data_IF_305455682534
#
_entry.id   IF_305455682534
#
_cell.length_a   1.000
_cell.length_b   1.000
_cell.length_c   1.000
_cell.angle_alpha   90.00
_cell.angle_beta   90.00
_cell.angle_gamma   90.00
#
_symmetry.space_group_name_H-M   'P 1'
#
loop_
_entity.id
_entity.type
_entity.pdbx_description
1 polymer ?
#
# COMPACT_ATOMS: atom_id res chain seq x y z
N UNK A 1 60.74 -7.44 9.32
CA UNK A 1 60.10 -7.25 8.50
C UNK A 1 58.91 -8.20 8.30
N UNK A 2 57.49 -8.55 8.59
CA UNK A 2 56.60 -7.28 8.49
C UNK A 2 55.91 -7.25 7.23
N UNK A 3 55.39 -8.28 6.42
CA UNK A 3 54.42 -8.29 5.48
C UNK A 3 53.31 -8.88 6.14
N UNK A 4 52.74 -7.93 6.17
CA UNK A 4 51.39 -8.02 6.80
C UNK A 4 50.48 -8.22 5.59
N UNK A 5 49.85 -9.23 5.08
CA UNK A 5 48.61 -8.95 3.73
C UNK A 5 48.13 -10.63 4.08
N UNK A 6 47.15 -10.69 4.51
CA UNK A 6 45.86 -11.35 4.14
C UNK A 6 44.98 -11.27 4.61
N UNK A 7 44.44 -9.84 4.11
CA UNK A 7 42.59 -9.33 4.18
C UNK A 7 41.94 -9.94 3.46
N UNK A 8 41.00 -11.15 3.68
CA UNK A 8 40.16 -11.59 2.98
C UNK A 8 39.10 -11.58 3.77
N UNK A 9 38.13 -11.45 3.29
CA UNK A 9 36.42 -11.28 3.71
C UNK A 9 35.69 -11.53 4.85
N UNK A 10 35.15 -10.67 5.57
CA UNK A 10 33.98 -10.74 6.07
C UNK A 10 33.10 -9.52 5.68
N UNK A 11 32.85 -9.14 4.49
CA UNK A 11 31.43 -8.19 4.07
C UNK A 11 30.72 -9.17 4.48
N UNK A 12 29.93 -9.09 5.83
CA UNK A 12 28.74 -9.92 6.12
C UNK A 12 27.84 -8.67 5.86
N UNK A 13 27.58 -8.54 4.40
CA UNK A 13 26.37 -8.18 4.05
C UNK A 13 25.30 -8.12 5.17
N UNK A 14 24.71 -7.15 6.00
CA UNK A 14 23.59 -7.19 6.96
C UNK A 14 22.43 -6.99 5.99
N UNK A 15 22.31 -7.93 5.40
CA UNK A 15 20.57 -7.98 4.56
C UNK A 15 19.75 -7.49 5.57
N UNK A 16 20.03 -5.72 5.56
CA UNK A 16 18.79 -5.14 5.76
C UNK A 16 17.13 -5.76 5.69
N UNK A 17 16.34 -6.19 6.65
CA UNK A 17 15.28 -6.79 6.62
C UNK A 17 14.61 -5.23 6.20
N UNK A 18 14.43 -4.70 4.80
CA UNK A 18 13.65 -3.91 4.99
C UNK A 18 12.01 -4.14 5.89
N UNK A 19 11.34 -3.27 6.60
CA UNK A 19 10.15 -3.79 7.01
C UNK A 19 9.30 -4.17 6.09
N UNK A 20 8.80 -5.28 6.05
CA UNK A 20 7.78 -5.70 5.26
C UNK A 20 6.38 -5.35 5.62
N UNK A 21 6.00 -4.57 6.31
CA UNK A 21 4.87 -3.73 6.94
C UNK A 21 4.67 -2.52 6.08
N UNK A 22 5.80 -2.34 5.01
CA UNK A 22 5.30 -1.29 3.78
C UNK A 22 4.67 -1.76 2.73
N UNK A 23 4.73 -3.33 1.95
CA UNK A 23 4.34 -3.63 0.97
C UNK A 23 2.80 -4.27 1.29
N UNK A 24 2.33 -4.40 2.63
CA UNK A 24 0.99 -4.88 2.94
C UNK A 24 -0.04 -3.60 3.02
N UNK A 25 0.40 -2.46 3.29
CA UNK A 25 -0.52 -1.29 2.90
C UNK A 25 -0.47 -0.75 1.34
N UNK A 26 0.53 -1.17 0.39
CA UNK A 26 0.65 -0.57 -1.04
C UNK A 26 -0.35 -1.67 -1.68
N UNK A 27 -0.05 -3.46 -1.32
CA UNK A 27 -0.97 -3.86 -1.78
C UNK A 27 -2.39 -3.33 -1.44
N UNK A 28 -2.79 -3.49 -0.38
CA UNK A 28 -4.26 -3.24 0.14
C UNK A 28 -4.81 -1.79 -0.28
N UNK A 29 -3.87 -0.74 -0.91
CA UNK A 29 -4.24 0.32 -1.40
C UNK A 29 -4.96 -0.20 -3.10
N UNK A 30 -3.61 -1.05 -3.85
CA UNK A 30 -3.94 -1.58 -5.25
C UNK A 30 -5.08 -2.25 -5.25
N UNK A 31 -5.65 -3.14 -4.18
CA UNK A 31 -6.88 -4.46 -4.41
C UNK A 31 -7.63 -3.02 -3.99
N UNK A 32 -8.09 -1.78 -3.08
CA UNK A 32 -9.15 -1.16 -3.02
C UNK A 32 -9.35 -0.14 -4.10
N UNK A 33 -8.23 0.52 -4.72
CA UNK A 33 -8.40 1.34 -5.81
C UNK A 33 -8.66 0.57 -6.89
N UNK A 34 -8.30 -0.77 -7.27
CA UNK A 34 -8.87 -1.92 -8.18
C UNK A 34 -10.10 -2.15 -8.30
N UNK A 35 -10.41 -2.15 -6.81
CA UNK A 35 -11.87 -2.28 -6.93
C UNK A 35 -13.11 -1.34 -7.26
N UNK A 36 -12.28 -0.04 -6.82
CA UNK A 36 -13.41 1.38 -7.26
C UNK A 36 -13.35 1.05 -8.80
N UNK A 37 -12.24 1.24 -9.40
CA UNK A 37 -12.42 1.11 -10.59
C UNK A 37 -12.92 0.21 -11.69
N UNK A 38 -13.02 -1.13 -11.25
CA UNK A 38 -13.79 -1.96 -11.51
C UNK A 38 -15.21 -1.94 -11.25
N UNK A 39 -15.62 -1.24 -10.54
CA UNK A 39 -16.86 -0.75 -9.64
C UNK A 39 -17.25 0.39 -10.60
N UNK A 40 -16.24 1.20 -11.19
CA UNK A 40 -16.83 2.62 -12.15
C UNK A 40 -17.34 3.86 -10.94
N UNK A 41 -16.49 3.50 -9.59
CA UNK A 41 -16.85 4.41 -8.76
C UNK A 41 -15.57 5.79 -8.75
N UNK A 42 -14.07 5.01 -9.19
CA UNK A 42 -13.33 5.84 -9.29
C UNK A 42 -12.44 5.47 -10.54
N UNK A 43 -12.03 6.26 -11.28
CA UNK A 43 -10.86 5.55 -12.30
C UNK A 43 -9.42 5.78 -11.05
N UNK A 44 -8.74 4.62 -11.40
CA UNK A 44 -7.44 4.76 -11.08
C UNK A 44 -6.32 5.65 -11.35
N UNK A 45 -6.52 6.25 -12.89
CA UNK A 45 -5.67 6.89 -13.54
C UNK A 45 -5.92 8.53 -13.07
N UNK A 46 -7.40 8.81 -12.87
CA UNK A 46 -8.08 9.93 -12.30
C UNK A 46 -7.44 10.65 -10.97
N UNK A 47 -7.33 9.41 -10.31
CA UNK A 47 -6.98 9.75 -8.78
C UNK A 47 -5.84 8.87 -8.07
N UNK A 48 -4.91 10.63 -7.44
CA UNK A 48 -3.96 9.42 -6.48
C UNK A 48 -4.37 9.19 -5.08
N UNK A 49 -4.57 7.85 -4.85
CA UNK A 49 -4.71 7.26 -3.63
C UNK A 49 -3.66 7.21 -2.48
N UNK A 50 -4.41 8.06 -1.26
CA UNK A 50 -3.77 8.16 -0.56
C UNK A 50 -4.48 7.48 1.02
N UNK A 51 -3.84 6.17 1.21
CA UNK A 51 -4.07 5.52 2.98
C UNK A 51 -3.98 6.67 3.80
N UNK A 52 -5.39 6.44 4.64
CA UNK A 52 -5.69 7.22 5.81
C UNK A 52 -5.63 6.48 6.94
N UNK A 53 -6.78 5.24 6.55
CA UNK A 53 -6.45 4.03 7.91
C UNK A 53 -6.97 2.82 7.91
N UNK A 54 -6.37 1.68 7.67
CA UNK A 54 -7.05 0.55 8.56
C UNK A 54 -7.39 0.12 9.67
N UNK A 55 -8.63 -0.71 9.84
CA UNK A 55 -9.31 -1.04 11.23
C UNK A 55 -9.64 -2.39 11.04
N UNK A 56 -9.33 -2.99 12.03
CA UNK A 56 -9.77 -4.77 12.07
C UNK A 56 -8.98 -5.95 11.82
N UNK A 57 -8.91 -6.64 11.94
CA UNK A 57 -8.23 -8.36 12.35
C UNK A 57 -8.64 -9.16 10.90
N UNK A 58 -9.45 -10.12 11.35
CA UNK A 58 -9.83 -11.18 10.30
C UNK A 58 -10.25 -10.05 9.31
N UNK A 59 -11.21 -9.04 9.18
CA UNK A 59 -11.77 -8.18 8.18
C UNK A 59 -11.15 -6.97 8.23
N UNK A 60 -10.59 -6.36 7.29
CA UNK A 60 -9.71 -5.29 7.31
C UNK A 60 -10.35 -3.86 6.57
N UNK A 61 -11.21 -3.04 7.30
CA UNK A 61 -11.83 -1.85 6.54
C UNK A 61 -10.67 -1.18 6.50
N UNK A 62 -10.60 -0.72 5.49
CA UNK A 62 -9.34 0.56 4.77
C UNK A 62 -10.23 1.22 3.99
N UNK A 63 -9.84 2.62 4.72
CA UNK A 63 -9.90 4.25 4.62
C UNK A 63 -8.58 4.68 3.61
N UNK A 64 -9.65 4.84 2.74
CA UNK A 64 -8.59 5.77 0.94
C UNK A 64 -8.85 7.43 1.31
N UNK A 65 -8.53 8.35 1.11
CA UNK A 65 -8.45 9.39 0.14
C UNK A 65 -8.36 9.43 -1.40
N UNK A 66 -8.68 9.78 -2.03
CA UNK A 66 -8.90 9.95 -3.55
C UNK A 66 -8.70 11.07 -3.94
N UNK A 67 -7.43 12.11 -3.95
CA UNK A 67 -7.32 13.31 -4.66
C UNK A 67 -6.77 13.33 -5.94
N UNK A 68 -7.87 13.83 -6.66
CA UNK A 68 -7.63 14.34 -8.09
C UNK A 68 -6.45 14.58 -8.89
N UNK A 69 -6.11 14.34 -9.65
CA UNK A 69 -4.64 15.02 -10.41
C UNK A 69 -5.33 15.84 -11.32
N UNK A 70 -6.38 16.79 -11.52
CA UNK A 70 -6.56 17.52 -12.26
C UNK A 70 -7.65 18.38 -11.32
N UNK A 71 -7.81 19.38 -11.27
CA UNK A 71 -8.72 19.97 -10.28
C UNK A 71 -10.29 19.71 -9.94
N UNK A 72 -10.17 19.24 -9.08
CA UNK A 72 -11.71 18.59 -8.49
C UNK A 72 -11.77 18.41 -6.99
N UNK A 73 -12.75 17.83 -6.21
CA UNK A 73 -12.50 17.37 -5.18
C UNK A 73 -12.11 16.55 -4.74
N UNK A 74 -11.50 16.23 -3.70
CA UNK A 74 -11.14 14.86 -3.07
C UNK A 74 -12.10 14.12 -2.37
N UNK A 75 -12.16 12.73 -2.65
CA UNK A 75 -12.69 12.08 -2.52
C UNK A 75 -12.66 10.87 -1.28
N UNK A 76 -13.35 10.42 -0.75
CA UNK A 76 -12.81 9.52 0.40
C UNK A 76 -13.43 7.83 0.00
N UNK A 77 -12.94 6.87 0.29
CA UNK A 77 -13.48 5.66 0.18
C UNK A 77 -13.02 4.46 1.27
N UNK A 78 -14.18 3.75 1.46
CA UNK A 78 -14.49 2.77 2.43
C UNK A 78 -13.63 1.34 1.25
N UNK A 79 -13.23 0.60 1.95
CA UNK A 79 -13.09 -1.08 1.55
C UNK A 79 -13.14 -1.75 2.38
N UNK A 80 -13.66 -2.57 2.52
CA UNK A 80 -13.76 -4.20 3.38
C UNK A 80 -13.20 -5.05 2.54
N UNK A 81 -11.95 -5.40 3.61
CA UNK A 81 -11.24 -6.60 2.51
C UNK A 81 -11.02 -7.80 3.52
N UNK A 82 -11.34 -8.99 3.12
CA UNK A 82 -11.50 -10.15 3.86
C UNK A 82 -10.89 -11.55 3.66
N UNK A 83 -10.31 -12.14 4.00
CA UNK A 83 -8.59 -12.63 3.57
C UNK A 83 -7.66 -12.24 2.53
N UNK A 84 -7.48 -11.43 2.30
CA UNK A 84 -7.00 -10.39 1.08
C UNK A 84 -7.77 -10.96 0.14
N UNK A 85 -9.09 -10.08 -0.36
CA UNK A 85 -9.80 -9.67 -1.32
C UNK A 85 -10.70 -8.94 -0.46
N UNK A 86 -11.30 -7.78 -1.69
CA UNK A 86 -12.18 -6.99 -1.52
C UNK A 86 -13.46 -7.27 -1.30
N UNK A 87 -14.20 -7.12 -0.54
CA UNK A 87 -15.43 -7.80 -0.27
C UNK A 87 -16.26 -6.66 0.13
N UNK A 88 -15.83 -5.30 -0.71
CA UNK A 88 -16.80 -4.40 -0.54
C UNK A 88 -16.07 -3.14 -0.74
N UNK A 89 -16.58 -2.12 -1.49
CA UNK A 89 -15.73 -0.73 -1.91
C UNK A 89 -17.31 0.29 -1.87
N UNK A 90 -16.84 1.38 -1.22
CA UNK A 90 -18.20 2.52 -1.32
C UNK A 90 -17.30 3.66 -1.46
N UNK A 91 -18.22 4.96 -1.98
CA UNK A 91 -17.26 6.46 -1.45
C UNK A 91 -18.26 6.63 -0.25
N UNK A 92 -17.25 7.34 0.44
CA UNK A 92 -17.39 7.90 1.89
C UNK A 92 -18.00 9.56 1.17
N UNK A 93 -19.37 9.70 0.99
CA UNK A 93 -19.64 11.49 0.37
C UNK A 93 -19.37 12.40 1.69
#
# INVERSE_FOLDING_TARGET
>A
MKNLLIALAASTIALSAAPAFAGEREDQLQLCAGALDAQGLAAIDAYRTKFVKAKGGAVQKIVLKLIPLADGPSLTAECVIKRGEVASATLLS
#
